data_IF_005838851705
#
_entry.id   IF_005838851705
#
_cell.length_a   1.000
_cell.length_b   1.000
_cell.length_c   1.000
_cell.angle_alpha   90.00
_cell.angle_beta   90.00
_cell.angle_gamma   90.00
#
_symmetry.space_group_name_H-M   'P 1'
#
loop_
_entity.id
_entity.type
_entity.pdbx_description
1 polymer ?
#
# COMPACT_ATOMS: atom_id res chain seq x y z
N UNK A 1 43.99 -4.47 -10.65
CA UNK A 1 42.75 -5.10 -9.83
C UNK A 1 41.69 -3.53 -10.22
N UNK A 2 40.52 -3.88 -10.41
CA UNK A 2 39.62 -2.44 -10.70
C UNK A 2 38.80 -2.15 -9.10
N UNK A 3 38.27 -1.10 -8.99
CA UNK A 3 37.21 -0.63 -8.17
C UNK A 3 36.06 -1.33 -8.23
N UNK A 4 35.44 -1.85 -7.45
CA UNK A 4 33.96 -1.43 -7.67
C UNK A 4 33.20 -0.80 -8.20
N UNK A 5 32.31 -1.44 -9.37
CA UNK A 5 32.03 -0.24 -10.17
C UNK A 5 30.32 -0.60 -9.97
N UNK A 6 29.19 0.42 -9.15
CA UNK A 6 27.94 0.11 -8.40
C UNK A 6 27.36 -0.12 -10.15
N UNK A 7 26.22 -0.82 -10.39
CA UNK A 7 24.98 -0.38 -11.03
C UNK A 7 24.02 -0.49 -10.43
N UNK A 8 23.45 0.66 -10.08
CA UNK A 8 22.03 0.60 -9.69
C UNK A 8 21.07 0.49 -10.12
N UNK A 9 19.93 -0.30 -9.32
CA UNK A 9 18.82 -0.09 -9.78
C UNK A 9 18.06 0.82 -10.62
N UNK A 10 17.28 1.18 -11.07
CA UNK A 10 16.40 2.51 -11.22
C UNK A 10 15.50 2.88 -9.96
N UNK A 11 15.11 4.19 -9.86
CA UNK A 11 14.26 4.64 -8.90
C UNK A 11 12.84 3.85 -8.48
N UNK A 12 12.99 3.76 -7.80
CA UNK A 12 11.16 2.83 -7.29
C UNK A 12 10.58 3.64 -7.22
N UNK A 13 9.09 3.33 -7.38
CA UNK A 13 8.01 3.87 -7.00
C UNK A 13 7.08 2.56 -6.25
N UNK A 14 6.45 2.81 -5.00
CA UNK A 14 5.76 2.03 -4.40
C UNK A 14 4.11 2.73 -4.01
N UNK A 15 3.56 1.74 -4.04
CA UNK A 15 2.13 1.65 -3.56
C UNK A 15 2.39 1.73 -2.44
N UNK A 16 1.88 3.09 -1.58
CA UNK A 16 1.72 3.96 -0.11
C UNK A 16 1.10 2.76 0.88
N UNK A 17 2.30 2.96 1.67
CA UNK A 17 1.88 1.28 2.99
C UNK A 17 2.09 0.05 2.42
N UNK A 18 2.17 -0.40 1.29
CA UNK A 18 2.59 -1.27 0.49
C UNK A 18 4.53 -1.71 1.22
N UNK A 19 5.05 -2.76 1.40
CA UNK A 19 6.25 -3.05 1.81
C UNK A 19 7.14 -3.74 0.21
N UNK A 20 8.06 -3.14 -0.65
CA UNK A 20 8.43 -3.83 -1.74
C UNK A 20 10.01 -4.29 -1.06
N UNK A 21 10.05 -5.34 -1.61
CA UNK A 21 11.82 -6.09 -1.65
C UNK A 21 12.57 -5.40 -2.77
N UNK A 22 13.88 -5.24 -2.42
CA UNK A 22 14.75 -4.02 -3.24
C UNK A 22 15.81 -4.77 -3.41
N UNK A 23 16.38 -5.38 -4.49
CA UNK A 23 17.75 -5.93 -4.68
C UNK A 23 19.27 -4.83 -5.06
N UNK A 24 20.08 -5.06 -4.67
CA UNK A 24 20.90 -3.99 -5.34
C UNK A 24 21.75 -4.57 -6.55
N UNK A 25 21.35 -5.45 -6.88
CA UNK A 25 22.01 -6.00 -8.20
C UNK A 25 23.05 -6.79 -8.15
N UNK A 26 23.10 -7.41 -8.97
CA UNK A 26 24.69 -8.52 -9.19
C UNK A 26 26.04 -7.98 -9.11
N UNK A 27 26.84 -8.33 -7.42
CA UNK A 27 27.92 -8.04 -7.35
C UNK A 27 28.20 -8.10 -5.50
N UNK A 28 29.18 -7.93 -4.85
CA UNK A 28 29.75 -7.24 -3.40
C UNK A 28 28.77 -6.01 -3.16
N UNK A 29 27.68 -6.06 -3.48
CA UNK A 29 26.66 -4.40 -3.37
C UNK A 29 25.90 -4.79 -2.22
N UNK A 30 25.39 -4.30 -0.96
CA UNK A 30 24.85 -4.25 0.47
C UNK A 30 24.55 -2.84 0.39
N UNK A 31 22.87 -2.45 0.69
CA UNK A 31 22.42 -1.83 1.41
C UNK A 31 23.12 -1.49 3.14
N UNK A 32 23.26 -0.47 3.48
CA UNK A 32 24.04 -0.14 4.81
C UNK A 32 22.78 0.65 5.16
N UNK A 33 21.69 0.12 6.46
CA UNK A 33 20.81 0.43 7.43
C UNK A 33 21.65 0.98 8.47
N UNK A 34 21.00 1.95 9.75
CA UNK A 34 21.87 2.35 10.87
C UNK A 34 22.27 1.49 11.68
N UNK A 35 22.65 0.27 11.51
CA UNK A 35 22.98 -0.75 12.24
C UNK A 35 24.07 -1.65 11.52
N UNK A 36 24.40 -1.40 10.02
CA UNK A 36 25.84 -2.06 10.03
C UNK A 36 25.39 -3.45 9.42
N UNK A 37 24.32 -3.84 9.11
CA UNK A 37 23.50 -4.74 8.26
C UNK A 37 23.95 -4.82 6.91
N UNK A 38 24.96 -5.44 6.27
CA UNK A 38 25.07 -5.75 4.88
C UNK A 38 24.13 -6.80 4.30
N UNK A 39 23.11 -6.32 3.38
CA UNK A 39 22.50 -7.33 2.67
C UNK A 39 22.08 -7.00 1.37
N UNK A 40 22.14 -7.79 0.45
CA UNK A 40 22.15 -7.52 -1.06
C UNK A 40 20.34 -7.02 -1.28
N UNK A 41 19.83 -7.39 0.09
CA UNK A 41 17.98 -7.03 -0.58
C UNK A 41 17.50 -6.17 0.70
N UNK A 42 16.95 -5.33 0.68
CA UNK A 42 16.07 -4.28 1.65
C UNK A 42 14.49 -4.40 1.62
N UNK A 43 13.97 -4.55 1.99
CA UNK A 43 12.78 -4.33 2.46
C UNK A 43 12.23 -2.89 3.13
N UNK A 44 11.41 -2.04 2.01
CA UNK A 44 11.31 -0.62 1.99
C UNK A 44 9.80 -0.44 2.23
N UNK A 45 9.48 0.21 2.97
CA UNK A 45 7.98 0.71 3.26
C UNK A 45 7.36 2.38 3.32
N UNK A 46 8.58 2.97 3.27
CA UNK A 46 8.52 4.71 3.73
C UNK A 46 9.45 5.33 2.09
N UNK A 47 9.13 6.77 1.75
CA UNK A 47 9.77 7.25 0.54
C UNK A 47 10.76 7.59 0.86
N UNK A 48 11.78 7.85 0.52
CA UNK A 48 13.35 7.83 0.95
C UNK A 48 14.44 7.94 -0.11
N UNK A 49 15.69 8.62 0.66
CA UNK A 49 16.38 7.66 -0.17
C UNK A 49 17.61 6.91 0.62
N UNK A 50 17.62 6.04 -0.23
CA UNK A 50 18.36 4.44 0.07
C UNK A 50 19.64 4.60 -0.56
N UNK A 51 21.12 4.62 0.56
CA UNK A 51 22.27 4.51 0.23
C UNK A 51 23.16 3.09 -0.18
N UNK A 52 23.30 2.66 -1.32
CA UNK A 52 23.57 1.35 -1.81
C UNK A 52 25.18 1.35 -1.72
N UNK A 53 25.91 0.33 -1.16
CA UNK A 53 27.14 0.82 -1.09
C UNK A 53 27.96 -0.75 -1.74
N UNK A 54 29.33 -0.57 -2.70
CA UNK A 54 29.62 -1.79 -3.12
C UNK A 54 31.43 -1.23 -2.52
N UNK A 55 32.04 -2.68 -2.03
CA UNK A 55 33.16 -2.43 -1.61
C UNK A 55 34.31 -3.61 -1.71
N UNK A 56 35.05 -3.53 -2.24
CA UNK A 56 36.29 -4.80 -2.23
C UNK A 56 37.47 -4.22 -1.37
N UNK A 57 38.44 -5.52 -2.00
CA UNK A 57 39.55 -4.79 -1.69
C UNK A 57 40.72 -3.65 -1.80
N UNK A 58 40.28 -3.14 -2.89
CA UNK A 58 40.26 -2.38 -4.17
C UNK A 58 40.05 -0.87 -3.78
N UNK A 59 38.61 -0.96 -3.07
CA UNK A 59 38.01 0.25 -2.66
C UNK A 59 36.80 0.12 -2.69
N UNK A 60 35.67 1.33 -2.57
CA UNK A 60 34.53 1.89 -2.21
C UNK A 60 33.73 1.98 -3.36
N UNK A 61 32.46 1.92 -3.60
CA UNK A 61 31.56 2.85 -4.20
C UNK A 61 29.99 3.12 -3.76
N UNK A 62 29.16 4.13 -4.11
CA UNK A 62 28.33 4.45 -3.23
C UNK A 62 27.12 5.20 -4.35
N UNK A 63 26.22 4.28 -4.43
CA UNK A 63 25.34 4.93 -5.08
C UNK A 63 23.70 5.54 -4.14
N UNK A 64 22.79 5.87 -4.75
CA UNK A 64 21.14 6.30 -4.17
C UNK A 64 20.30 5.90 -4.87
N UNK A 65 19.33 5.30 -4.53
CA UNK A 65 18.47 5.50 -4.91
C UNK A 65 17.10 5.98 -4.29
N UNK A 66 16.15 6.43 -4.57
CA UNK A 66 15.15 7.10 -4.48
C UNK A 66 13.68 6.50 -4.64
N UNK A 67 13.18 6.48 -3.43
CA UNK A 67 12.26 5.56 -3.05
C UNK A 67 10.66 6.55 -3.36
N UNK A 68 9.72 6.81 -3.93
CA UNK A 68 8.80 7.57 -3.72
C UNK A 68 7.33 6.85 -3.85
N UNK A 69 6.47 6.94 -2.73
CA UNK A 69 5.40 6.34 -2.99
C UNK A 69 3.92 7.44 -3.86
N UNK A 70 3.22 6.43 -4.06
CA UNK A 70 2.42 6.63 -4.91
C UNK A 70 1.04 6.22 -4.46
N UNK A 71 -0.30 6.90 -4.83
CA UNK A 71 -1.10 6.41 -4.65
C UNK A 71 -1.79 4.93 -5.19
N UNK A 72 -1.84 3.77 -4.80
CA UNK A 72 -2.20 3.11 -6.16
C UNK A 72 -4.18 2.64 -5.73
N UNK A 73 -4.55 2.25 -7.03
CA UNK A 73 -5.69 2.73 -7.52
C UNK A 73 -6.88 1.68 -6.10
N UNK A 74 -7.32 1.85 -5.53
CA UNK A 74 -8.25 1.01 -4.69
C UNK A 74 -9.45 0.86 -5.29
N UNK A 75 -9.56 -0.68 -5.63
CA UNK A 75 -10.97 -1.20 -6.18
C UNK A 75 -12.28 -1.37 -5.56
N UNK A 76 -13.03 0.06 -5.65
CA UNK A 76 -13.89 0.27 -4.71
C UNK A 76 -15.38 -0.63 -5.18
N UNK A 77 -15.72 -1.85 -4.84
CA UNK A 77 -17.07 -2.65 -5.63
C UNK A 77 -18.18 -1.76 -5.55
N UNK A 78 -19.07 -1.30 -6.59
CA UNK A 78 -20.38 -0.82 -6.69
C UNK A 78 -21.61 -1.30 -6.07
N UNK A 79 -21.59 -2.80 -5.50
CA UNK A 79 -22.27 -3.69 -5.33
C UNK A 79 -21.85 -4.95 -4.73
N UNK A 80 -22.70 -5.00 -3.37
CA UNK A 80 -22.18 -6.67 -2.97
C UNK A 80 -23.62 -7.31 -2.45
N UNK A 81 -23.77 -8.33 -2.40
CA UNK A 81 -25.33 -9.42 -2.03
C UNK A 81 -24.72 -10.11 -0.39
N UNK A 82 -25.34 -9.38 0.47
CA UNK A 82 -25.18 -10.01 2.33
C UNK A 82 -26.48 -11.16 2.09
N UNK A 83 -26.22 -11.99 1.13
CA UNK A 83 -26.90 -12.99 1.76
C UNK A 83 -27.16 -13.71 2.31
N UNK A 84 -25.48 -14.51 2.93
CA UNK A 84 -25.16 -15.44 3.79
C UNK A 84 -24.65 -16.77 2.74
N UNK A 85 -24.73 -16.44 1.44
CA UNK A 85 -24.27 -17.64 0.77
C UNK A 85 -22.25 -17.80 0.61
N UNK A 86 -22.50 -16.98 1.14
CA UNK A 86 -20.44 -16.78 0.62
C UNK A 86 -20.26 -16.35 -0.24
N UNK A 87 -20.91 -15.94 -1.16
CA UNK A 87 -20.52 -14.94 -2.19
C UNK A 87 -20.42 -13.14 -1.91
N UNK A 88 -19.64 -12.74 -2.14
CA UNK A 88 -19.80 -11.02 -1.88
C UNK A 88 -20.77 -10.44 -0.67
N UNK A 89 -20.71 -11.61 0.35
CA UNK A 89 -21.52 -11.19 1.38
C UNK A 89 -20.87 -9.90 2.49
N UNK A 90 -19.34 -9.25 1.80
CA UNK A 90 -18.92 -8.66 2.52
C UNK A 90 -18.56 -7.56 1.44
N UNK A 91 -18.63 -5.94 1.71
CA UNK A 91 -17.88 -5.19 0.94
C UNK A 91 -16.50 -5.35 1.40
N UNK A 92 -15.45 -5.61 -0.25
CA UNK A 92 -14.19 -5.74 -0.20
C UNK A 92 -13.56 -5.00 -1.12
N UNK A 93 -12.85 -4.18 -0.73
CA UNK A 93 -11.65 -2.86 -1.48
C UNK A 93 -10.54 -3.63 -1.58
N UNK A 94 -10.18 -4.26 -2.24
CA UNK A 94 -8.98 -4.29 -2.67
C UNK A 94 -8.08 -3.40 -3.09
N UNK A 95 -6.70 -3.12 -2.08
CA UNK A 95 -5.69 -1.79 -2.69
C UNK A 95 -6.24 -0.96 -1.01
N UNK A 96 -7.35 -1.32 -0.13
CA UNK A 96 -7.24 -0.80 1.59
C UNK A 96 -6.11 -1.60 2.18
N UNK A 97 -5.11 -1.93 1.47
CA UNK A 97 -4.12 -2.77 2.65
C UNK A 97 -3.60 -1.71 3.79
N UNK A 98 -2.75 -2.74 4.76
CA UNK A 98 -2.18 -1.93 5.31
C UNK A 98 -2.72 -0.87 6.24
N UNK A 99 -3.73 -0.33 6.05
CA UNK A 99 -4.64 0.47 6.87
C UNK A 99 -4.40 2.06 7.17
N UNK A 100 -3.91 2.08 5.88
CA UNK A 100 -4.07 3.35 5.18
C UNK A 100 -4.62 4.26 5.14
N UNK A 101 -5.82 3.27 4.77
CA UNK A 101 -7.43 4.23 4.42
C UNK A 101 -8.30 3.97 5.76
N UNK A 102 -9.04 5.05 5.45
CA UNK A 102 -10.27 4.59 6.60
C UNK A 102 -11.60 5.27 5.96
N UNK A 103 -12.22 3.90 6.01
CA UNK A 103 -13.33 3.57 4.93
C UNK A 103 -14.65 4.32 6.04
N UNK A 104 -15.43 5.01 5.70
CA UNK A 104 -17.29 5.45 6.49
C UNK A 104 -17.75 5.24 5.25
N UNK A 105 -19.21 4.69 5.85
CA UNK A 105 -20.33 4.46 5.11
C UNK A 105 -21.39 4.89 5.54
N UNK A 106 -22.32 5.66 4.95
CA UNK A 106 -23.30 6.27 5.09
C UNK A 106 -24.95 5.82 4.61
N UNK A 107 -25.99 6.40 5.13
CA UNK A 107 -27.05 6.44 4.59
C UNK A 107 -27.48 7.54 3.75
N UNK A 108 -28.41 7.82 3.04
CA UNK A 108 -29.03 8.43 1.94
C UNK A 108 -29.29 10.01 2.93
N UNK A 109 -29.34 9.93 4.25
CA UNK A 109 -29.38 10.91 5.05
C UNK A 109 -28.20 11.80 5.35
N UNK A 110 -26.80 11.39 5.17
CA UNK A 110 -25.74 11.21 5.72
C UNK A 110 -25.10 11.17 7.39
N UNK A 111 -26.28 10.50 7.44
CA UNK A 111 -25.79 9.35 8.80
C UNK A 111 -24.87 8.63 8.21
N UNK A 112 -23.86 8.32 9.62
CA UNK A 112 -22.60 7.20 9.44
C UNK A 112 -23.44 5.93 10.17
N UNK A 113 -23.16 4.69 9.34
CA UNK A 113 -23.48 3.65 9.65
C UNK A 113 -22.10 2.83 9.82
N UNK A 114 -21.39 3.11 9.32
CA UNK A 114 -19.86 2.10 9.46
C UNK A 114 -19.04 2.98 9.18
N UNK A 115 -17.68 2.69 10.32
CA UNK A 115 -16.34 3.27 10.13
C UNK A 115 -15.66 2.02 10.20
N UNK A 116 -14.43 1.78 9.52
CA UNK A 116 -13.18 0.87 9.26
C UNK A 116 -11.70 1.02 8.71
N UNK A 117 -11.53 0.02 8.55
CA UNK A 117 -9.88 -0.02 8.06
C UNK A 117 -9.94 -1.37 7.56
N UNK A 118 -8.68 -1.66 6.85
CA UNK A 118 -8.54 -3.04 6.28
C UNK A 118 -7.72 -3.79 7.82
N UNK A 119 -8.49 -5.47 7.72
CA UNK A 119 -9.66 -5.80 6.52
C UNK A 119 -11.02 -5.35 7.04
N UNK A 120 -11.83 -4.72 5.34
CA UNK A 120 -12.87 -4.56 5.95
C UNK A 120 -14.09 -5.12 5.90
N UNK A 121 -14.50 -5.44 7.04
CA UNK A 121 -15.74 -6.70 7.88
C UNK A 121 -17.02 -5.83 7.81
N UNK A 122 -17.70 -5.19 6.99
CA UNK A 122 -18.74 -4.85 6.16
C UNK A 122 -19.66 -5.37 5.98
N UNK A 123 -20.67 -6.09 6.74
CA UNK A 123 -21.58 -7.25 5.99
C UNK A 123 -23.36 -6.62 6.03
N UNK A 124 -23.06 -4.90 6.34
CA UNK A 124 -24.61 -4.14 5.97
C UNK A 124 -25.52 -5.14 6.62
N UNK A 125 -25.09 -5.89 8.35
CA UNK A 125 -26.52 -6.42 8.76
C UNK A 125 -27.11 -5.53 9.46
N UNK A 126 -29.16 -5.70 9.02
CA UNK A 126 -30.16 -5.03 9.49
C UNK A 126 -30.03 -3.88 8.48
N UNK A 127 -29.26 -3.61 7.58
CA UNK A 127 -29.87 -2.58 6.45
C UNK A 127 -30.81 -3.16 5.75
N UNK A 128 -31.54 -2.62 5.16
CA UNK A 128 -32.57 -2.63 3.84
C UNK A 128 -31.43 -2.48 2.76
N UNK A 129 -32.28 -3.35 1.28
CA UNK A 129 -31.62 -2.79 0.07
C UNK A 129 -31.70 -1.48 -0.27
N UNK A 130 -30.67 -1.23 -0.98
CA UNK A 130 -30.63 0.30 -1.55
C UNK A 130 -29.61 0.73 -2.07
N UNK A 131 -28.90 1.94 -2.14
CA UNK A 131 -27.81 2.74 -2.28
C UNK A 131 -27.63 3.26 -0.97
N UNK A 132 -26.20 3.47 -0.57
CA UNK A 132 -25.65 3.51 0.58
C UNK A 132 -24.34 4.76 -0.38
N UNK A 133 -23.73 5.09 0.74
CA UNK A 133 -22.32 6.14 0.39
C UNK A 133 -21.19 5.91 1.27
N UNK A 134 -20.22 5.87 0.50
CA UNK A 134 -18.91 5.74 0.93
C UNK A 134 -18.23 6.84 0.59
N UNK A 135 -17.06 7.11 2.22
CA UNK A 135 -16.10 8.06 2.18
C UNK A 135 -14.76 7.12 2.50
N UNK A 136 -14.06 7.63 1.47
CA UNK A 136 -12.55 6.49 1.63
C UNK A 136 -11.56 7.81 2.41
N UNK A 137 -10.91 7.73 3.11
CA UNK A 137 -10.04 8.77 3.70
C UNK A 137 -8.81 8.77 3.65
N UNK A 138 -7.30 8.56 3.48
CA UNK A 138 -6.25 8.23 3.44
C UNK A 138 -5.15 9.19 4.69
N UNK A 139 -4.95 7.98 6.09
CA UNK A 139 -3.87 8.54 6.51
C UNK A 139 -2.70 9.36 6.45
N UNK A 140 -2.41 9.48 5.07
CA UNK A 140 -1.29 10.48 4.48
C UNK A 140 -1.74 11.90 4.06
N UNK A 141 -2.91 11.93 4.31
CA UNK A 141 -3.43 13.74 3.61
C UNK A 141 -3.70 13.77 1.99
N UNK A 142 -3.85 12.07 1.57
CA UNK A 142 -4.55 12.42 0.23
C UNK A 142 -5.98 12.42 0.07
N UNK A 143 -6.21 13.21 -1.62
CA UNK A 143 -7.14 13.51 -1.64
C UNK A 143 -8.77 12.24 -1.24
N UNK A 144 -9.67 12.68 -1.08
CA UNK A 144 -10.97 11.52 -0.56
C UNK A 144 -11.51 10.82 -1.69
N UNK A 145 -11.90 9.40 -1.73
CA UNK A 145 -12.82 8.69 -2.49
C UNK A 145 -13.84 8.62 -2.51
N UNK A 146 -14.90 8.87 -3.27
CA UNK A 146 -16.28 8.83 -2.56
C UNK A 146 -16.88 8.04 -3.55
N UNK A 147 -18.38 7.56 -3.40
CA UNK A 147 -19.20 7.23 -4.40
C UNK A 147 -20.23 6.18 -3.61
N UNK A 148 -21.21 5.43 -4.06
CA UNK A 148 -21.90 4.72 -3.86
C UNK A 148 -21.46 3.38 -4.19
N UNK A 149 -22.50 2.17 -3.01
CA UNK A 149 -22.50 1.08 -2.63
C UNK A 149 -23.74 0.41 -3.06
N UNK A 150 -24.54 -0.69 -3.79
CA UNK A 150 -25.71 -0.84 -3.69
C UNK A 150 -25.79 -1.90 -3.16
N UNK A 151 -26.71 -2.48 -2.11
CA UNK A 151 -26.79 -3.64 -1.57
C UNK A 151 -28.22 -4.38 -2.07
N UNK A 152 -27.85 -5.58 -2.45
CA UNK A 152 -28.86 -6.59 -2.70
C UNK A 152 -29.06 -8.19 -2.09
N UNK A 153 -30.08 -8.52 -2.06
CA UNK A 153 -30.20 -9.70 -1.10
C UNK A 153 -30.84 -11.02 -1.99
#
# INVERSE_FOLDING_TARGET
>A
MKVPVLQLPTDTQICAGTMVMIDAGAGNCTYSGTMGVHSSQILVEDPGVYPVYAYNQCGSDVGMINVTTYLCDILIPNMFTPNGDGINDFLNMPGIENGVWIIRIYNRWGHKLFEGTDPLQWNAERLTEGTYYYVAESKMGLPQRTGFVEIFR
#
